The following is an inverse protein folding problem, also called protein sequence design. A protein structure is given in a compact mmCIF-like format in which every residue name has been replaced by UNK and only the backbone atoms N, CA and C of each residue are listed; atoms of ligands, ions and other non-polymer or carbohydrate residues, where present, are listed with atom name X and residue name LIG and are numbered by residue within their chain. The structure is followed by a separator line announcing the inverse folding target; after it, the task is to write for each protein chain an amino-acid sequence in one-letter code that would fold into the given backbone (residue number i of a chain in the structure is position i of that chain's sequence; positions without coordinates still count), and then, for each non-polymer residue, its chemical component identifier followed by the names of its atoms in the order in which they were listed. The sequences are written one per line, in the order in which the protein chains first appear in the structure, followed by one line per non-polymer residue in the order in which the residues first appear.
data_IF_469725846770
#
_entry.id   IF_469725846770
#
_cell.length_a   1.000
_cell.length_b   1.000
_cell.length_c   1.000
_cell.angle_alpha   90.00
_cell.angle_beta   90.00
_cell.angle_gamma   90.00
#
_symmetry.space_group_name_H-M   'P 1'
#
loop_
_entity.id
_entity.type
_entity.pdbx_description
1 polymer ?
#
# COMPACT_ATOMS: atom_id res chain seq x y z
N UNK A 1 -54.21 25.84 -0.42
CA UNK A 1 -53.68 24.27 -0.09
C UNK A 1 -52.42 23.62 -1.18
N UNK A 2 -50.89 24.21 -1.27
CA UNK A 2 -50.44 23.87 -1.72
C UNK A 2 -49.11 23.24 -1.14
N UNK A 3 -49.35 21.57 -1.91
CA UNK A 3 -48.16 20.83 -1.35
C UNK A 3 -46.94 21.00 -1.80
N UNK A 4 -46.17 20.72 -0.72
CA UNK A 4 -44.81 21.33 -1.13
C UNK A 4 -44.19 19.91 -1.40
N UNK A 5 -43.81 19.30 -2.73
CA UNK A 5 -43.34 18.01 -2.51
C UNK A 5 -41.79 18.06 -2.62
N UNK A 6 -40.99 17.45 -1.37
CA UNK A 6 -39.98 17.75 -1.14
C UNK A 6 -39.07 16.22 -2.06
N UNK A 7 -38.93 16.97 -2.77
CA UNK A 7 -37.71 15.89 -3.72
C UNK A 7 -36.30 15.68 -2.73
N UNK A 8 -36.70 14.87 -1.92
CA UNK A 8 -35.62 13.77 -1.24
C UNK A 8 -35.03 13.33 -1.91
N UNK A 9 -34.05 14.48 -2.51
CA UNK A 9 -32.91 13.66 -3.35
C UNK A 9 -31.65 12.92 -2.27
N UNK A 10 -32.30 11.43 -2.85
CA UNK A 10 -31.52 10.32 -2.12
C UNK A 10 -29.60 10.53 -2.62
N UNK A 11 -29.08 11.43 -2.64
CA UNK A 11 -27.46 11.19 -2.75
C UNK A 11 -26.92 9.74 -2.51
N UNK A 12 -27.15 9.20 -3.36
CA UNK A 12 -26.13 7.51 -3.43
C UNK A 12 -24.40 8.46 -3.50
N UNK A 13 -24.18 8.59 -2.69
CA UNK A 13 -22.82 8.81 -1.97
C UNK A 13 -22.10 7.36 -2.41
N UNK A 14 -21.00 7.77 -3.62
CA UNK A 14 -20.10 6.24 -3.19
C UNK A 14 -19.28 5.98 -1.91
N UNK A 15 -19.66 4.53 -2.16
CA UNK A 15 -19.47 4.09 -0.78
C UNK A 15 -17.72 4.38 -0.89
N UNK A 16 -17.07 4.93 -0.63
CA UNK A 16 -15.55 4.71 -0.55
C UNK A 16 -15.36 3.57 0.41
N UNK A 17 -14.64 2.33 -0.66
CA UNK A 17 -14.39 1.38 0.28
C UNK A 17 -13.12 1.34 1.48
N UNK A 18 -14.17 1.63 2.60
CA UNK A 18 -13.10 2.00 3.84
C UNK A 18 -12.49 0.89 4.01
N UNK A 19 -11.23 0.67 4.08
CA UNK A 19 -10.29 -0.03 4.71
C UNK A 19 -10.53 -0.29 6.49
N UNK A 20 -10.50 -0.93 6.94
CA UNK A 20 -10.21 -0.72 8.57
C UNK A 20 -9.50 -2.20 8.98
N UNK A 21 -8.94 -1.35 10.46
CA UNK A 21 -7.59 -2.64 11.27
C UNK A 21 -9.11 -3.80 11.59
N UNK A 22 -8.91 -5.05 11.56
CA UNK A 22 -9.66 -5.53 13.00
C UNK A 22 -8.15 -6.20 13.26
N UNK A 23 -8.64 -5.75 14.52
CA UNK A 23 -7.54 -6.31 15.73
C UNK A 23 -8.31 -7.12 16.82
N UNK A 24 -7.78 -8.54 17.07
CA UNK A 24 -8.50 -9.22 17.92
C UNK A 24 -7.75 -9.34 19.43
N UNK A 25 -8.52 -8.83 19.90
CA UNK A 25 -7.60 -9.08 21.44
C UNK A 25 -8.41 -9.87 22.33
N UNK A 26 -7.04 -10.65 23.31
CA UNK A 26 -7.88 -11.34 24.61
C UNK A 26 -7.26 -10.76 25.71
N UNK A 27 -8.15 -9.97 26.39
CA UNK A 27 -8.18 -9.61 27.83
C UNK A 27 -8.23 -10.75 28.59
N UNK A 28 -7.19 -10.69 29.41
CA UNK A 28 -6.68 -11.74 30.71
C UNK A 28 -6.30 -10.66 31.80
N UNK A 29 -6.83 -10.33 32.99
CA UNK A 29 -5.84 -10.15 34.15
C UNK A 29 -5.53 -8.71 33.82
N UNK A 30 -5.88 -7.65 33.41
CA UNK A 30 -5.85 -6.15 33.01
C UNK A 30 -4.60 -5.87 32.04
N UNK A 31 -4.24 -7.18 31.43
CA UNK A 31 -3.83 -7.04 30.45
C UNK A 31 -4.16 -7.37 29.07
N UNK A 32 -4.05 -6.80 28.18
CA UNK A 32 -4.52 -6.93 26.87
C UNK A 32 -3.38 -7.91 25.96
N UNK A 33 -3.93 -8.85 24.96
CA UNK A 33 -2.80 -9.73 24.40
C UNK A 33 -3.62 -9.69 22.79
N UNK A 34 -2.40 -8.80 22.12
CA UNK A 34 -2.79 -8.70 20.55
C UNK A 34 -2.79 -10.48 20.14
N UNK A 35 -3.94 -11.06 19.71
CA UNK A 35 -4.04 -12.35 19.00
C UNK A 35 -3.86 -11.98 17.42
N UNK A 36 -4.32 -11.46 16.88
CA UNK A 36 -4.04 -11.23 15.26
C UNK A 36 -4.48 -9.78 14.88
N UNK A 37 -4.11 -9.02 13.45
CA UNK A 37 -4.25 -7.63 13.51
C UNK A 37 -4.49 -8.07 11.88
N UNK A 38 -5.27 -7.35 11.46
CA UNK A 38 -5.74 -7.65 9.55
C UNK A 38 -6.17 -6.04 8.93
N UNK A 39 -6.38 -5.95 8.01
CA UNK A 39 -6.68 -4.59 7.13
C UNK A 39 -7.59 -5.41 6.35
N UNK A 40 -8.74 -5.19 6.49
CA UNK A 40 -10.18 -5.45 6.02
C UNK A 40 -10.76 -4.27 5.52
N UNK A 41 -11.49 -4.81 4.38
CA UNK A 41 -12.40 -4.10 3.63
C UNK A 41 -14.06 -4.11 4.18
N UNK A 42 -13.88 -3.18 4.86
CA UNK A 42 -14.97 -2.88 6.02
C UNK A 42 -15.23 -1.57 6.57
N UNK A 43 -16.21 -0.83 6.56
CA UNK A 43 -16.64 0.17 7.40
C UNK A 43 -15.71 0.02 8.99
N UNK A 44 -15.58 1.32 9.61
CA UNK A 44 -14.86 1.08 10.50
C UNK A 44 -16.66 1.02 11.48
N UNK A 45 -16.01 0.11 12.95
CA UNK A 45 -17.13 0.53 13.74
C UNK A 45 -17.37 1.72 14.48
N UNK A 46 -18.76 2.42 14.40
CA UNK A 46 -19.34 3.23 15.47
C UNK A 46 -18.69 3.82 16.56
N UNK A 47 -18.10 4.89 17.31
CA UNK A 47 -18.16 4.88 18.37
C UNK A 47 -18.57 4.36 19.38
N UNK A 48 -18.72 3.55 20.28
CA UNK A 48 -19.26 2.78 21.49
C UNK A 48 -19.06 4.03 22.66
N UNK A 49 -20.14 3.76 23.31
CA UNK A 49 -21.01 4.81 24.45
C UNK A 49 -20.11 4.48 25.65
N UNK A 50 -18.98 3.74 25.02
CA UNK A 50 -17.99 3.08 26.69
C UNK A 50 -16.96 4.27 26.74
N UNK A 51 -16.49 4.65 28.25
CA UNK A 51 -15.76 5.39 29.00
C UNK A 51 -14.86 4.29 29.37
N UNK A 52 -14.78 3.25 29.42
CA UNK A 52 -13.58 2.90 30.37
C UNK A 52 -11.99 2.50 29.60
N UNK A 53 -12.13 2.42 28.14
CA UNK A 53 -10.60 2.54 27.46
C UNK A 53 -11.01 3.24 26.56
N UNK A 54 -9.86 3.90 25.93
CA UNK A 54 -9.12 4.72 24.66
C UNK A 54 -8.23 3.72 23.91
N UNK A 55 -8.92 3.66 22.39
CA UNK A 55 -7.88 2.97 21.24
C UNK A 55 -7.75 4.47 20.58
N UNK A 56 -6.72 4.51 20.57
CA UNK A 56 -6.31 5.15 19.47
C UNK A 56 -4.86 4.92 18.58
N UNK A 57 -4.93 5.91 17.46
CA UNK A 57 -3.99 5.41 16.27
C UNK A 57 -3.30 6.41 16.37
N UNK A 58 -1.87 6.59 16.32
CA UNK A 58 -0.85 7.49 16.13
C UNK A 58 -0.16 7.36 14.71
N UNK A 59 0.22 8.50 13.96
CA UNK A 59 0.72 8.78 12.54
C UNK A 59 2.43 8.23 12.74
N UNK A 60 3.37 7.98 12.47
CA UNK A 60 4.86 7.40 12.63
C UNK A 60 5.30 9.30 12.75
N UNK A 61 4.74 10.42 12.62
CA UNK A 61 5.29 11.99 13.20
C UNK A 61 4.59 11.90 14.32
N UNK A 62 3.61 11.04 15.23
CA UNK A 62 2.97 11.00 16.20
C UNK A 62 1.78 11.68 16.57
N UNK A 63 1.27 12.00 15.30
CA UNK A 63 0.18 13.06 15.24
C UNK A 63 -1.06 12.08 15.87
N UNK A 64 -1.96 12.79 16.66
CA UNK A 64 -3.57 11.28 16.61
C UNK A 64 -4.35 11.54 15.24
N UNK A 65 -3.94 10.02 14.83
CA UNK A 65 -4.99 9.73 13.65
C UNK A 65 -6.33 9.62 13.98
N UNK A 66 -6.49 9.37 14.89
CA UNK A 66 -8.13 8.72 15.44
C UNK A 66 -7.97 8.29 16.94
N UNK A 67 -9.18 8.42 17.76
CA UNK A 67 -9.49 8.09 18.64
C UNK A 67 -10.50 7.83 18.91
N UNK A 68 -10.87 6.89 19.93
CA UNK A 68 -12.70 6.25 20.12
C UNK A 68 -12.14 5.57 21.44
N UNK A 69 -13.07 5.85 22.30
CA UNK A 69 -13.78 4.93 23.23
C UNK A 69 -14.28 3.84 23.52
N UNK A 70 -13.94 2.55 24.73
CA UNK A 70 -14.87 1.19 24.39
C UNK A 70 -14.34 0.88 25.43
N UNK A 71 -16.13 -0.20 25.54
CA UNK A 71 -15.97 -1.21 26.82
C UNK A 71 -15.58 -2.29 26.54
N UNK A 72 -14.74 -3.26 27.39
CA UNK A 72 -15.02 -4.45 27.24
C UNK A 72 -16.22 -5.25 27.12
N UNK A 73 -16.56 -6.30 26.79
CA UNK A 73 -17.43 -7.05 26.87
C UNK A 73 -17.88 -7.79 28.41
N UNK A 74 -19.17 -7.13 29.01
CA UNK A 74 -19.29 -7.89 30.08
C UNK A 74 -19.80 -9.27 29.69
N UNK A 75 -18.96 -10.20 30.52
CA UNK A 75 -20.06 -11.98 30.87
C UNK A 75 -21.05 -11.52 31.84
N UNK A 76 -22.43 -12.02 31.01
CA UNK A 76 -23.69 -11.68 31.99
C UNK A 76 -23.58 -13.09 32.23
N UNK A 77 -23.36 -13.14 34.09
CA UNK A 77 -23.64 -13.94 34.84
C UNK A 77 -25.13 -14.28 35.01
N UNK A 78 -25.70 -15.62 33.88
CA UNK A 78 -27.17 -15.60 34.40
C UNK A 78 -27.33 -16.73 35.46
N UNK A 79 -27.53 -16.62 36.26
CA UNK A 79 -27.71 -17.68 37.17
C UNK A 79 -29.23 -17.83 37.45
N UNK A 80 -29.72 -18.59 36.81
CA UNK A 80 -31.10 -19.48 36.43
C UNK A 80 -31.60 -19.90 38.67
N UNK A 81 -32.61 -19.20 38.95
CA UNK A 81 -33.39 -18.44 38.61
C UNK A 81 -33.04 -17.02 38.81
N UNK A 82 -33.06 -16.66 37.54
CA UNK A 82 -33.51 -15.07 37.55
C UNK A 82 -33.91 -14.05 38.62
N UNK A 83 -33.52 -13.82 39.62
CA UNK A 83 -33.64 -12.59 40.25
C UNK A 83 -33.21 -11.64 39.57
N UNK A 84 -34.24 -10.37 40.04
CA UNK A 84 -34.34 -9.44 38.94
C UNK A 84 -32.94 -8.59 39.70
N UNK A 85 -33.07 -8.68 40.92
CA UNK A 85 -31.94 -8.04 41.77
C UNK A 85 -30.39 -8.11 41.21
N UNK A 86 -30.07 -9.22 40.54
CA UNK A 86 -29.04 -9.89 40.22
C UNK A 86 -28.51 -9.22 38.77
N UNK A 87 -29.37 -9.04 38.21
CA UNK A 87 -28.86 -8.60 36.71
C UNK A 87 -28.18 -7.28 36.39
N UNK A 88 -28.58 -6.61 37.51
CA UNK A 88 -27.79 -5.31 37.49
C UNK A 88 -25.91 -5.18 37.84
N UNK A 89 -25.97 -6.44 38.76
CA UNK A 89 -24.32 -6.50 39.09
C UNK A 89 -22.99 -7.40 37.94
N UNK A 90 -23.76 -6.28 36.59
CA UNK A 90 -22.46 -6.36 35.56
C UNK A 90 -20.91 -6.26 35.99
N UNK A 91 -20.23 -7.70 36.21
CA UNK A 91 -18.82 -7.52 36.29
C UNK A 91 -17.67 -7.62 35.09
N UNK A 92 -16.92 -6.60 35.25
CA UNK A 92 -16.17 -6.71 33.87
C UNK A 92 -15.64 -8.31 33.95
N UNK A 93 -15.50 -8.71 32.35
CA UNK A 93 -15.02 -10.30 32.36
C UNK A 93 -13.62 -10.24 32.86
N UNK A 94 -13.27 -11.10 33.81
CA UNK A 94 -11.84 -11.57 33.86
C UNK A 94 -10.98 -12.15 32.52
N UNK A 95 -11.73 -12.50 32.04
CA UNK A 95 -11.34 -13.09 30.56
C UNK A 95 -12.12 -13.06 29.53
N UNK A 96 -11.91 -12.75 28.35
CA UNK A 96 -12.48 -12.29 27.04
C UNK A 96 -11.92 -12.09 26.07
N UNK A 97 -12.50 -12.33 24.66
CA UNK A 97 -11.86 -11.87 23.73
C UNK A 97 -12.78 -11.33 22.76
N UNK A 98 -11.93 -10.13 21.83
CA UNK A 98 -12.66 -9.38 21.41
C UNK A 98 -12.15 -8.71 20.28
N UNK A 99 -13.21 -8.52 18.81
CA UNK A 99 -12.48 -8.15 17.82
C UNK A 99 -12.34 -6.10 17.57
N UNK A 100 -11.73 -5.55 17.73
CA UNK A 100 -11.87 -3.92 17.46
C UNK A 100 -11.42 -3.07 15.85
N UNK A 101 -12.70 -3.20 15.22
CA UNK A 101 -12.76 -2.60 14.25
C UNK A 101 -12.45 -1.08 14.10
N UNK A 102 -11.15 -0.84 13.71
CA UNK A 102 -10.73 0.21 13.58
C UNK A 102 -10.35 0.88 12.29
N UNK A 103 -10.85 2.37 12.31
CA UNK A 103 -10.36 3.17 10.91
C UNK A 103 -8.71 2.73 10.12
N UNK A 104 -8.67 2.51 9.20
CA UNK A 104 -7.55 2.48 8.46
C UNK A 104 -6.54 3.76 7.80
N UNK A 105 -5.60 3.88 8.17
CA UNK A 105 -4.82 5.14 7.61
C UNK A 105 -3.47 4.37 7.31
N UNK A 106 -3.26 5.55 5.88
CA UNK A 106 -2.11 4.97 5.17
C UNK A 106 -0.84 5.35 5.83
N UNK A 107 -0.61 6.06 6.77
CA UNK A 107 0.05 6.60 7.86
C UNK A 107 0.33 5.90 8.81
N UNK A 108 -0.49 4.91 9.85
CA UNK A 108 -0.61 4.53 11.14
C UNK A 108 0.57 3.99 11.00
N UNK A 109 1.64 4.23 12.44
CA UNK A 109 2.35 3.75 13.03
C UNK A 109 2.22 2.78 14.48
N UNK A 110 0.80 2.91 14.94
CA UNK A 110 0.73 2.63 16.15
C UNK A 110 -0.29 2.02 16.81
N UNK A 111 -1.00 1.21 17.53
CA UNK A 111 -2.03 1.46 18.21
C UNK A 111 -1.70 1.33 19.37
N UNK A 112 -2.69 2.10 20.00
CA UNK A 112 -2.36 2.16 21.75
C UNK A 112 -3.67 2.55 22.62
N UNK A 113 -3.53 1.70 23.11
CA UNK A 113 -4.96 1.00 24.58
C UNK A 113 -4.32 1.43 25.87
N UNK A 114 -5.33 2.89 25.91
CA UNK A 114 -5.36 3.43 27.35
C UNK A 114 -6.16 3.14 28.55
N UNK A 115 -6.43 3.24 29.68
CA UNK A 115 -7.18 3.63 30.63
C UNK A 115 -6.71 4.70 31.46
N UNK A 116 -7.56 5.40 32.18
CA UNK A 116 -7.32 6.44 32.79
C UNK A 116 -6.27 7.50 32.34
N UNK A 117 -5.80 7.34 31.12
CA UNK A 117 -4.49 8.01 30.74
C UNK A 117 -3.14 7.05 31.04
N UNK A 118 -3.04 6.36 31.61
CA UNK A 118 -1.86 5.33 31.54
C UNK A 118 -2.19 4.08 30.39
N UNK A 119 -1.02 4.17 29.77
CA UNK A 119 -1.11 2.99 28.56
C UNK A 119 -0.82 1.91 28.78
N UNK A 120 -1.75 0.97 28.44
CA UNK A 120 -1.86 -0.67 28.72
C UNK A 120 -1.18 -1.09 27.60
N UNK A 121 -1.73 -1.28 26.58
CA UNK A 121 -0.97 -1.71 25.32
C UNK A 121 -0.51 -1.05 24.07
N UNK A 122 0.65 -1.28 23.62
CA UNK A 122 0.72 -0.57 22.29
C UNK A 122 1.28 -1.64 21.03
N UNK A 123 0.86 -1.55 20.08
CA UNK A 123 1.28 -2.51 18.57
C UNK A 123 1.79 -1.80 17.55
N UNK A 124 2.98 -2.14 16.86
CA UNK A 124 3.31 -1.52 15.49
C UNK A 124 2.31 -1.77 14.34
N UNK A 125 1.95 -0.36 13.97
CA UNK A 125 0.78 -0.69 12.67
C UNK A 125 1.93 -0.40 11.52
N UNK A 126 3.08 -0.20 11.47
CA UNK A 126 3.89 0.22 10.01
C UNK A 126 3.92 -0.95 9.41
N UNK A 127 3.76 -2.17 9.52
CA UNK A 127 3.43 -3.27 8.83
C UNK A 127 2.39 -3.27 7.79
N UNK A 128 1.47 -2.88 8.59
CA UNK A 128 0.31 -2.45 7.71
C UNK A 128 -0.38 -1.61 7.02
N UNK A 129 0.45 -0.03 6.80
CA UNK A 129 0.33 0.67 6.72
C UNK A 129 1.17 0.72 5.45
N UNK A 130 0.63 1.70 4.49
CA UNK A 130 1.16 1.18 2.98
C UNK A 130 2.31 2.03 2.84
N UNK A 131 2.66 3.43 3.96
CA UNK A 131 3.30 4.09 3.79
C UNK A 131 3.96 4.53 5.43
N UNK A 132 5.03 4.04 5.22
CA UNK A 132 5.43 4.10 7.05
C UNK A 132 6.63 4.81 7.25
N UNK A 133 6.88 6.21 6.28
CA UNK A 133 7.86 7.37 6.93
C UNK A 133 9.34 6.90 7.21
N UNK A 134 10.21 5.88 6.75
CA UNK A 134 11.28 5.71 6.76
C UNK A 134 12.69 6.22 6.09
N UNK A 135 11.60 7.27 4.65
CA UNK A 135 12.14 8.07 3.82
C UNK A 135 12.93 7.38 2.94
N UNK A 136 12.32 5.93 2.35
CA UNK A 136 12.75 5.72 1.37
C UNK A 136 11.34 4.82 0.62
N UNK A 137 10.92 5.46 -0.34
CA UNK A 137 9.71 5.07 -1.22
C UNK A 137 9.73 3.85 -2.08
N UNK A 138 9.30 2.90 -0.93
CA UNK A 138 9.34 1.46 -0.95
C UNK A 138 8.34 0.74 -2.05
N UNK A 139 8.08 -0.60 -2.24
CA UNK A 139 7.31 -0.48 -3.98
C UNK A 139 6.32 -0.87 -3.70
N UNK A 140 5.32 -0.77 -2.41
CA UNK A 140 3.51 -0.66 -1.94
C UNK A 140 3.90 0.89 -2.20
N UNK A 141 4.33 1.37 -1.95
CA UNK A 141 4.48 3.05 -1.65
C UNK A 141 4.10 3.85 -2.79
N UNK A 142 3.48 4.98 -2.94
CA UNK A 142 3.55 6.04 -4.42
C UNK A 142 3.31 7.44 -3.75
N UNK A 143 3.90 8.39 -4.40
CA UNK A 143 3.66 9.58 -4.46
C UNK A 143 2.43 10.55 -3.56
N UNK A 144 1.06 9.91 -3.89
CA UNK A 144 0.01 10.19 -3.71
C UNK A 144 -0.36 9.82 -2.15
N UNK A 145 0.35 8.27 -1.67
CA UNK A 145 0.28 7.83 -0.44
C UNK A 145 1.34 8.25 0.83
N UNK A 146 2.23 8.13 0.16
CA UNK A 146 3.63 8.60 0.65
C UNK A 146 4.58 9.72 0.25
N UNK A 147 3.66 10.78 0.29
CA UNK A 147 4.45 12.05 -0.16
C UNK A 147 5.88 12.89 0.33
N UNK A 148 5.95 12.02 1.59
CA UNK A 148 7.31 12.33 2.37
C UNK A 148 8.13 11.17 2.10
N UNK A 149 8.23 10.16 1.58
CA UNK A 149 9.16 8.89 1.11
C UNK A 149 9.35 9.30 -0.16
N UNK A 150 8.04 9.35 -1.07
CA UNK A 150 8.47 9.30 -2.45
C UNK A 150 8.25 10.64 -3.18
N UNK A 151 9.54 11.19 -3.05
CA UNK A 151 9.60 12.63 -3.43
C UNK A 151 9.98 12.43 -5.42
N UNK A 152 8.81 12.57 -5.81
CA UNK A 152 8.91 12.86 -7.03
C UNK A 152 9.25 14.61 -8.08
N UNK A 153 10.48 14.77 -8.42
CA UNK A 153 10.66 16.37 -8.89
C UNK A 153 11.75 16.43 -7.88
N UNK A 154 12.84 15.78 -7.15
CA UNK A 154 14.10 16.10 -7.30
C UNK A 154 15.26 16.03 -8.24
N UNK A 155 14.74 16.20 -10.02
CA UNK A 155 15.31 16.21 -11.25
C UNK A 155 16.08 14.20 -10.77
N UNK A 156 16.72 13.65 -10.08
CA UNK A 156 16.88 12.11 -10.05
C UNK A 156 16.21 11.16 -10.02
N UNK A 157 16.26 10.12 -11.00
CA UNK A 157 15.36 9.21 -11.11
C UNK A 157 15.85 8.16 -10.03
N UNK A 158 15.53 8.13 -8.69
CA UNK A 158 15.86 7.22 -7.38
C UNK A 158 14.98 5.82 -8.01
N UNK A 159 16.30 4.58 -7.36
CA UNK A 159 15.74 3.29 -7.81
C UNK A 159 14.69 2.78 -7.74
N UNK A 160 13.24 3.55 -6.72
CA UNK A 160 11.88 3.17 -6.13
C UNK A 160 11.07 4.15 -7.06
N UNK A 161 12.00 4.90 -8.14
CA UNK A 161 10.87 5.63 -8.96
C UNK A 161 10.66 4.98 -10.44
N UNK A 162 9.84 5.03 -10.90
CA UNK A 162 9.48 4.90 -12.20
C UNK A 162 8.71 5.71 -13.36
N UNK A 163 8.93 5.74 -14.91
CA UNK A 163 8.15 6.64 -15.49
C UNK A 163 7.03 6.62 -15.36
N UNK A 164 6.25 5.62 -14.60
CA UNK A 164 4.77 5.76 -13.97
C UNK A 164 4.84 6.43 -12.92
N UNK A 165 5.22 6.60 -12.18
CA UNK A 165 5.19 6.88 -10.97
C UNK A 165 5.39 8.29 -10.92
N UNK A 166 6.61 8.57 -11.63
CA UNK A 166 7.62 9.90 -11.39
C UNK A 166 7.83 10.36 -12.73
N UNK A 167 7.36 10.84 -13.64
CA UNK A 167 7.79 10.85 -14.94
C UNK A 167 8.56 12.36 -14.91
N UNK A 168 8.27 13.60 -14.51
CA UNK A 168 9.10 14.96 -13.63
C UNK A 168 10.84 13.88 -13.84
N UNK A 169 11.46 12.99 -13.21
CA UNK A 169 12.69 12.94 -12.99
C UNK A 169 13.14 11.46 -13.78
N UNK A 170 12.02 10.82 -13.74
CA UNK A 170 12.56 9.38 -14.41
C UNK A 170 12.14 9.88 -15.99
N UNK A 171 12.40 9.50 -17.36
CA UNK A 171 12.62 9.49 -18.19
C UNK A 171 12.10 8.77 -18.96
N UNK A 172 11.36 8.44 -20.27
CA UNK A 172 11.20 7.29 -20.99
C UNK A 172 12.52 6.76 -21.47
N UNK A 173 12.25 5.86 -21.84
CA UNK A 173 13.43 4.99 -21.72
C UNK A 173 14.74 4.53 -21.12
N UNK A 174 14.92 5.19 -19.81
CA UNK A 174 15.88 5.01 -18.83
C UNK A 174 15.11 4.03 -18.04
N UNK A 175 16.55 2.83 -17.41
CA UNK A 175 15.98 1.68 -16.42
C UNK A 175 15.93 2.08 -15.70
N UNK A 176 14.00 1.58 -14.75
CA UNK A 176 13.56 2.01 -13.80
C UNK A 176 12.54 0.81 -13.37
N UNK A 177 12.73 -0.19 -13.75
CA UNK A 177 12.39 -1.62 -13.58
C UNK A 177 10.59 -1.53 -14.00
N UNK A 178 10.44 -0.70 -14.83
CA UNK A 178 8.59 -0.46 -15.76
C UNK A 178 9.07 -0.04 -16.99
N UNK A 179 8.06 -1.31 -17.33
CA UNK A 179 8.20 -1.22 -19.43
C UNK A 179 6.71 -0.12 -19.44
N UNK A 180 7.35 1.09 -20.06
CA UNK A 180 6.44 2.48 -20.62
C UNK A 180 5.48 2.26 -21.46
N UNK A 181 5.72 1.46 -22.51
CA UNK A 181 5.21 0.91 -23.96
C UNK A 181 5.01 2.37 -24.45
N UNK A 182 5.73 3.50 -24.03
CA UNK A 182 5.23 4.61 -25.34
C UNK A 182 6.04 4.05 -26.15
N UNK A 183 5.11 5.04 -27.46
CA UNK A 183 5.90 5.31 -28.98
C UNK A 183 6.60 6.52 -29.15
N UNK A 184 7.62 7.52 -28.93
CA UNK A 184 8.53 7.77 -28.56
C UNK A 184 9.73 8.29 -29.19
N UNK A 185 9.54 7.32 -30.30
CA UNK A 185 11.37 6.65 -30.52
C UNK A 185 12.31 6.44 -29.61
N UNK A 186 11.97 6.33 -28.46
CA UNK A 186 13.18 5.69 -27.23
C UNK A 186 12.52 4.49 -26.93
N UNK A 187 13.89 3.40 -27.14
CA UNK A 187 13.30 1.60 -26.77
C UNK A 187 13.81 1.83 -24.98
N UNK A 188 13.13 1.16 -24.66
CA UNK A 188 12.69 1.21 -22.81
C UNK A 188 13.28 -0.10 -22.83
N UNK A 189 14.66 -0.34 -21.83
CA UNK A 189 15.47 -1.55 -21.36
C UNK A 189 14.98 -2.42 -20.60
N UNK A 190 13.68 -2.08 -20.19
CA UNK A 190 13.13 -2.98 -19.41
C UNK A 190 12.02 -3.62 -19.32
N UNK A 191 11.40 -3.02 -21.37
CA UNK A 191 10.47 -3.81 -21.68
C UNK A 191 11.11 -5.25 -22.25
N UNK A 192 10.24 -6.02 -22.21
CA UNK A 192 10.19 -7.23 -23.02
C UNK A 192 10.56 -7.56 -24.47
N UNK A 193 10.94 -8.29 -25.20
CA UNK A 193 10.69 -8.11 -27.28
C UNK A 193 9.38 -8.31 -27.43
N UNK A 194 9.61 -6.59 -27.91
CA UNK A 194 8.38 -6.53 -29.06
C UNK A 194 7.04 -5.66 -27.54
N UNK A 195 7.26 -5.42 -26.61
CA UNK A 195 6.07 -5.50 -25.70
C UNK A 195 6.04 -3.77 -25.99
N UNK A 196 7.67 -2.76 -26.07
CA UNK A 196 7.76 -1.44 -26.63
C UNK A 196 8.09 -1.48 -28.22
N UNK A 197 7.18 -0.60 -28.87
CA UNK A 197 6.65 -0.56 -30.36
C UNK A 197 8.55 -0.01 -30.58
N UNK A 198 9.38 0.72 -30.34
CA UNK A 198 10.20 1.44 -30.05
C UNK A 198 11.38 0.65 -30.24
N UNK A 199 11.86 -0.43 -29.29
CA UNK A 199 12.64 -1.84 -29.12
C UNK A 199 12.94 -2.35 -30.40
N UNK A 200 11.98 -2.04 -31.73
CA UNK A 200 11.91 -3.35 -32.92
C UNK A 200 12.99 -3.27 -33.53
N UNK A 201 13.72 -2.20 -33.66
CA UNK A 201 14.74 -1.37 -34.77
C UNK A 201 16.25 -1.23 -34.42
N UNK A 202 16.69 -1.61 -33.20
CA UNK A 202 17.90 -2.47 -33.01
C UNK A 202 19.01 -3.02 -33.09
N UNK A 203 18.40 -4.30 -33.79
CA UNK A 203 19.08 -5.30 -34.40
C UNK A 203 19.67 -5.25 -35.62
N UNK A 204 19.33 -4.71 -36.07
CA UNK A 204 19.52 -5.23 -37.81
C UNK A 204 20.79 -4.15 -38.35
N UNK A 205 21.38 -3.14 -37.57
CA UNK A 205 22.12 -2.08 -38.27
C UNK A 205 24.02 -2.81 -38.56
N UNK A 206 23.75 -3.60 -37.22
CA UNK A 206 25.26 -4.42 -36.84
C UNK A 206 25.70 -5.62 -37.92
N UNK A 207 24.55 -6.12 -37.98
CA UNK A 207 24.95 -7.75 -39.15
C UNK A 207 25.25 -7.20 -40.14
N UNK A 208 25.08 -6.02 -41.15
CA UNK A 208 24.89 -5.79 -42.36
C UNK A 208 26.34 -5.08 -42.79
N UNK A 209 26.75 -4.41 -41.73
CA UNK A 209 28.50 -4.40 -41.64
C UNK A 209 29.27 -5.22 -41.87
N UNK A 210 28.70 -6.25 -41.05
CA UNK A 210 30.07 -7.96 -40.88
C UNK A 210 29.56 -8.23 -42.05
N UNK A 211 28.39 -8.33 -42.75
CA UNK A 211 28.18 -9.44 -44.22
C UNK A 211 29.56 -8.16 -45.11
N UNK A 212 29.00 -7.35 -45.28
CA UNK A 212 30.10 -6.57 -46.38
C UNK A 212 31.52 -6.73 -46.40
N UNK A 213 32.02 -6.69 -45.21
CA UNK A 213 33.62 -6.69 -44.42
C UNK A 213 33.71 -8.11 -44.98
N UNK A 214 33.25 -9.46 -45.27
CA UNK A 214 33.02 -10.58 -45.09
C UNK A 214 33.05 -10.79 -46.70
N UNK A 215 32.36 -10.02 -47.22
CA UNK A 215 32.54 -10.15 -49.02
C UNK A 215 33.47 -9.43 -49.49
N UNK A 216 34.02 -8.82 -48.87
CA UNK A 216 35.49 -8.22 -49.65
C UNK A 216 36.29 -8.97 -49.13
N UNK A 217 36.51 -9.47 -47.68
CA UNK A 217 37.76 -10.59 -47.72
C UNK A 217 37.73 -11.84 -48.66
N UNK A 218 36.75 -12.06 -48.61
CA UNK A 218 36.90 -13.50 -49.79
C UNK A 218 36.94 -12.85 -51.12
N UNK A 219 36.24 -11.62 -51.76
CA UNK A 219 36.28 -11.35 -53.56
C UNK A 219 38.05 -11.22 -52.95
N UNK A 220 38.42 -11.06 -52.21
CA UNK A 220 39.89 -10.07 -52.14
C UNK A 220 40.76 -11.58 -52.22
N UNK A 221 40.55 -12.32 -51.56
CA UNK A 221 41.59 -13.96 -51.41
C UNK A 221 41.21 -14.31 -52.65
N UNK A 222 39.84 -14.49 -53.59
CA UNK A 222 39.51 -14.92 -54.80
C UNK A 222 40.28 -14.46 -55.82
N UNK A 223 40.53 -13.16 -56.25
CA UNK A 223 41.21 -12.35 -56.59
C UNK A 223 42.51 -12.55 -56.79
N UNK A 224 43.44 -12.57 -55.55
CA UNK A 224 44.73 -12.93 -55.69
C UNK A 224 44.81 -14.55 -55.58
N UNK A 225 44.05 -15.27 -55.28
CA UNK A 225 44.32 -16.88 -56.05
C UNK A 225 44.16 -16.82 -57.74
N UNK A 226 43.42 -16.07 -57.85
CA UNK A 226 43.34 -16.10 -59.68
C UNK A 226 44.29 -15.48 -60.26
N UNK A 227 45.05 -14.37 -59.63
CA UNK A 227 46.01 -13.70 -60.31
C UNK A 227 47.41 -15.10 -60.42
N UNK A 228 47.85 -15.70 -59.09
CA UNK A 228 48.61 -16.73 -59.15
C UNK A 228 48.21 -18.00 -60.12
N UNK A 229 46.85 -18.15 -60.60
CA UNK A 229 46.59 -18.85 -62.07
C UNK A 229 47.30 -18.69 -63.40
N UNK A 230 47.29 -18.03 -63.34
CA UNK A 230 47.97 -16.66 -64.75
C UNK A 230 49.15 -16.70 -64.96
N UNK A 231 50.45 -16.68 -63.75
CA UNK A 231 51.94 -16.84 -64.21
C UNK A 231 52.15 -18.20 -63.40
#
# INVERSE_FOLDING_TARGET
MRMMIAVMALLMLPVAHALSYSAVFNYEGNTFILEDIMVIGAAPAPPSSGNDYIARILSSGGAVLFETTFNLPTEGLYSIPLDKSMAERSHPARKTSFDLLLPYYSNAKTLQILKDGSLLFEADLAAFSICNEDGKCDASESPDACPRDCTCGNGNCETSESYHRCSTDCASGRPDSYCDTLTDGTCDPDCGAGEDSDCKEKSQAGNMLYLLLGMVLVGGAAAIALRKRKK
#
